data_IF_141379388236
#
_entry.id   IF_141379388236
#
_cell.length_a   1.000
_cell.length_b   1.000
_cell.length_c   1.000
_cell.angle_alpha   90.00
_cell.angle_beta   90.00
_cell.angle_gamma   90.00
#
_symmetry.space_group_name_H-M   'P 1'
#
loop_
_entity.id
_entity.type
_entity.pdbx_description
1 polymer ?
#
# COMPACT_ATOMS: atom_id res chain seq x y z
N UNK A 1 -30.18 15.35 0.10
CA UNK A 1 -29.01 15.91 -0.71
C UNK A 1 -28.97 14.54 -1.19
N UNK A 2 -29.02 14.41 -2.82
CA UNK A 2 -28.87 13.70 -3.41
C UNK A 2 -27.46 13.00 -3.93
N UNK A 3 -27.07 11.83 -3.31
CA UNK A 3 -25.75 11.42 -3.95
C UNK A 3 -25.52 11.49 -5.95
N UNK A 4 -26.09 11.57 -6.54
CA UNK A 4 -25.88 11.60 -7.79
C UNK A 4 -25.75 13.10 -8.32
N UNK A 5 -25.65 14.55 -7.53
CA UNK A 5 -25.42 15.99 -7.61
C UNK A 5 -23.53 16.02 -7.33
N UNK A 6 -23.28 14.80 -6.81
CA UNK A 6 -21.78 15.33 -6.06
C UNK A 6 -20.79 15.28 -7.27
N UNK A 7 -19.93 15.98 -7.24
CA UNK A 7 -18.90 16.10 -8.47
C UNK A 7 -17.44 14.68 -8.88
N UNK A 8 -17.54 14.09 -9.90
CA UNK A 8 -16.87 13.13 -9.50
C UNK A 8 -15.43 12.97 -9.15
N UNK A 9 -14.90 14.14 -8.69
CA UNK A 9 -13.63 13.89 -7.70
C UNK A 9 -13.55 14.35 -6.94
N UNK A 10 -15.14 14.65 -6.28
CA UNK A 10 -15.26 13.77 -4.35
C UNK A 10 -15.85 12.66 -4.55
N UNK A 11 -16.60 12.11 -5.32
CA UNK A 11 -16.50 10.47 -5.05
C UNK A 11 -15.46 9.63 -5.20
N UNK A 12 -14.68 10.03 -5.69
CA UNK A 12 -13.39 9.06 -6.25
C UNK A 12 -12.32 9.54 -4.44
N UNK A 13 -12.25 11.23 -4.15
CA UNK A 13 -11.64 11.13 -3.06
C UNK A 13 -12.03 10.40 -1.89
N UNK A 14 -13.29 10.18 -1.73
CA UNK A 14 -13.94 9.98 -0.88
C UNK A 14 -14.14 8.12 -0.45
N UNK A 15 -13.77 7.35 -1.88
CA UNK A 15 -13.91 6.02 -2.01
C UNK A 15 -12.29 5.93 -1.60
N UNK A 16 -10.70 6.42 -2.39
CA UNK A 16 -9.51 6.50 -1.80
C UNK A 16 -9.47 6.97 -0.36
N UNK A 17 -10.03 7.66 -0.37
CA UNK A 17 -9.76 7.40 1.52
C UNK A 17 -10.61 6.67 2.66
N UNK A 18 -11.57 6.09 2.02
CA UNK A 18 -12.13 5.26 2.87
C UNK A 18 -11.68 3.49 2.55
N UNK A 19 -11.12 3.67 1.34
CA UNK A 19 -10.10 2.08 1.16
C UNK A 19 -8.91 2.56 1.73
N UNK A 20 -8.32 3.52 2.05
CA UNK A 20 -6.93 3.61 2.30
C UNK A 20 -7.18 3.44 4.03
N UNK A 21 -8.60 3.90 4.63
CA UNK A 21 -8.85 3.57 6.27
C UNK A 21 -9.09 2.37 6.16
N UNK A 22 -9.71 1.67 5.62
CA UNK A 22 -10.26 0.10 5.74
C UNK A 22 -8.74 -0.75 5.38
N UNK A 23 -7.99 -0.34 4.86
CA UNK A 23 -5.94 -0.99 4.24
C UNK A 23 -5.48 -0.72 6.09
N UNK A 24 -5.42 0.42 6.29
CA UNK A 24 -5.00 0.47 7.45
C UNK A 24 -5.50 -0.07 8.84
N UNK A 25 -6.47 -0.33 8.79
CA UNK A 25 -7.55 -0.78 9.65
C UNK A 25 -6.94 -2.61 9.60
N UNK A 26 -7.05 -2.87 8.57
CA UNK A 26 -6.52 -4.06 8.77
C UNK A 26 -5.28 -4.21 8.67
N UNK A 27 -4.38 -3.44 8.69
CA UNK A 27 -3.12 -3.43 8.64
C UNK A 27 -2.50 -3.69 9.93
N UNK A 28 -3.27 -2.86 11.01
CA UNK A 28 -3.18 -2.73 12.74
C UNK A 28 -3.48 -4.10 13.14
N UNK A 29 -4.77 -4.62 12.73
CA UNK A 29 -5.42 -6.16 13.17
C UNK A 29 -4.58 -7.22 13.00
N UNK A 30 -3.76 -6.89 11.94
CA UNK A 30 -2.49 -7.79 11.52
C UNK A 30 -1.50 -7.39 12.68
N UNK A 31 -1.03 -6.38 13.00
CA UNK A 31 -0.08 -6.30 13.38
C UNK A 31 -0.35 -6.54 14.77
N UNK A 32 -1.58 -6.38 15.39
CA UNK A 32 -1.45 -6.49 16.81
C UNK A 32 -2.01 -8.12 17.15
N UNK A 33 -2.87 -8.99 16.16
CA UNK A 33 -3.22 -10.12 16.29
C UNK A 33 -2.07 -11.54 16.02
N UNK A 34 -0.87 -11.26 14.74
CA UNK A 34 -0.12 -11.66 14.04
C UNK A 34 1.32 -11.87 14.27
N UNK A 35 2.17 -12.76 14.42
CA UNK A 35 3.45 -12.96 14.83
C UNK A 35 4.03 -12.40 12.90
N UNK A 36 5.27 -12.08 12.48
CA UNK A 36 5.86 -11.53 11.34
C UNK A 36 6.29 -12.94 10.69
N UNK A 37 5.42 -13.45 9.67
CA UNK A 37 5.93 -14.50 9.19
C UNK A 37 4.50 -15.59 8.96
N UNK A 38 3.53 -15.16 9.82
CA UNK A 38 2.48 -16.00 10.57
C UNK A 38 1.34 -15.62 8.44
N UNK A 39 0.80 -17.01 8.76
CA UNK A 39 -0.28 -17.32 7.74
C UNK A 39 -1.46 -17.88 8.37
N UNK A 40 -2.65 -17.12 7.84
CA UNK A 40 -4.22 -17.46 7.96
C UNK A 40 -4.21 -18.00 6.24
N UNK A 41 -4.88 -19.47 6.50
CA UNK A 41 -5.32 -20.11 4.83
C UNK A 41 -6.91 -19.54 4.97
N UNK A 42 -7.17 -18.97 4.10
CA UNK A 42 -8.93 -18.10 4.33
C UNK A 42 -9.51 -19.30 3.19
N UNK A 43 -8.98 -19.10 1.98
CA UNK A 43 -9.17 -20.01 0.61
C UNK A 43 -8.27 -20.77 0.31
N UNK A 44 -8.02 -21.80 -0.13
CA UNK A 44 -7.04 -22.74 -0.94
C UNK A 44 -6.35 -21.86 -2.19
N UNK A 45 -7.09 -20.60 -2.66
CA UNK A 45 -5.99 -19.79 -3.40
C UNK A 45 -6.18 -18.13 -2.74
N UNK A 46 -5.91 -18.12 -1.31
CA UNK A 46 -5.81 -16.99 -0.66
C UNK A 46 -5.71 -17.23 0.61
N UNK A 47 -4.54 -16.58 1.09
CA UNK A 47 -3.92 -16.54 2.36
C UNK A 47 -3.58 -15.19 3.00
N UNK A 48 -3.96 -14.96 3.66
CA UNK A 48 -3.68 -13.65 4.66
C UNK A 48 -2.24 -13.92 5.56
N UNK A 49 -0.92 -12.98 4.97
CA UNK A 49 0.41 -13.16 5.34
C UNK A 49 0.44 -12.19 6.54
N UNK A 50 1.26 -12.11 7.64
CA UNK A 50 1.72 -11.01 8.00
C UNK A 50 2.94 -11.03 7.47
N UNK A 51 4.12 -9.90 6.35
CA UNK A 51 4.97 -9.57 6.07
C UNK A 51 5.98 -7.92 6.40
N UNK A 52 6.52 -8.01 6.87
CA UNK A 52 7.66 -6.74 6.36
C UNK A 52 8.08 -6.93 5.55
N UNK A 53 7.77 -5.69 4.57
CA UNK A 53 8.37 -5.79 3.42
C UNK A 53 9.12 -4.31 3.37
N UNK A 54 10.84 -3.66 3.32
CA UNK A 54 11.81 -3.12 2.98
C UNK A 54 11.41 -2.22 1.49
N UNK A 55 10.57 -2.59 0.98
CA UNK A 55 9.66 -2.03 0.12
C UNK A 55 10.58 -1.70 -0.86
N UNK A 56 11.71 -2.83 -1.37
CA UNK A 56 11.85 -2.91 -2.79
C UNK A 56 12.10 -4.68 -3.32
N UNK A 57 11.74 -4.90 -4.45
CA UNK A 57 11.21 -6.49 -4.88
C UNK A 57 12.41 -6.95 -4.71
N UNK A 58 12.49 -8.50 -4.40
CA UNK A 58 13.32 -9.41 -4.17
C UNK A 58 14.72 -8.85 -2.79
N UNK A 59 14.28 -8.03 -1.92
CA UNK A 59 14.84 -7.91 -0.71
C UNK A 59 16.68 -7.56 -0.95
N UNK A 60 16.51 -6.47 -2.12
CA UNK A 60 17.69 -5.58 -2.33
C UNK A 60 17.77 -4.42 -1.17
N UNK A 61 18.93 -4.70 -0.82
CA UNK A 61 19.03 -3.46 0.27
C UNK A 61 20.27 -2.68 -0.10
N UNK A 62 19.96 -1.76 -0.59
CA UNK A 62 20.71 -0.79 -1.31
C UNK A 62 21.22 0.46 -0.16
N UNK A 63 22.80 -0.38 0.71
CA UNK A 63 23.25 0.60 1.61
C UNK A 63 22.52 -0.21 3.19
N UNK A 64 23.72 -0.96 3.30
CA UNK A 64 23.56 -1.66 4.90
C UNK A 64 25.04 -1.31 5.89
N UNK A 65 24.69 0.03 6.74
CA UNK A 65 25.74 -0.33 7.72
C UNK A 65 25.10 0.69 8.69
N UNK A 66 25.48 0.31 9.76
CA UNK A 66 25.02 0.53 11.34
C UNK A 66 25.31 2.10 11.20
N UNK A 67 23.84 2.94 11.07
CA UNK A 67 24.08 4.32 11.41
C UNK A 67 23.78 4.99 10.26
N UNK A 68 23.77 4.22 8.96
CA UNK A 68 23.75 4.75 7.78
C UNK A 68 22.45 5.24 7.07
N UNK A 69 21.78 6.43 6.75
CA UNK A 69 20.80 6.84 5.99
C UNK A 69 20.25 5.41 5.46
N UNK A 70 19.16 4.77 5.36
CA UNK A 70 18.90 3.81 4.12
C UNK A 70 18.48 4.61 2.74
N UNK A 71 19.52 4.69 2.21
CA UNK A 71 19.26 5.83 0.48
C UNK A 71 18.12 5.10 0.04
N UNK A 72 18.02 3.28 0.39
CA UNK A 72 17.33 2.52 -0.51
C UNK A 72 15.80 3.11 -0.23
N UNK A 73 15.44 2.74 0.76
CA UNK A 73 14.06 3.43 1.67
C UNK A 73 14.02 4.91 1.02
N UNK A 74 15.17 5.75 1.15
CA UNK A 74 14.80 7.15 0.74
C UNK A 74 14.44 7.03 -0.43
N UNK A 75 15.11 6.64 -1.77
CA UNK A 75 14.33 6.89 -2.95
C UNK A 75 13.37 6.16 -2.99
N UNK A 76 12.89 5.19 -2.68
CA UNK A 76 11.62 4.56 -2.70
C UNK A 76 10.36 5.50 -2.34
N UNK A 77 10.72 5.91 -1.47
CA UNK A 77 9.92 6.80 -0.91
C UNK A 77 9.47 7.89 -1.69
N UNK A 78 10.55 8.50 -2.04
CA UNK A 78 10.41 9.76 -3.00
C UNK A 78 10.16 9.58 -4.44
N UNK A 79 10.24 7.83 -5.04
CA UNK A 79 9.42 7.41 -6.44
C UNK A 79 7.61 7.11 -5.85
N UNK A 80 7.30 6.66 -5.23
CA UNK A 80 6.32 6.23 -4.62
C UNK A 80 5.63 7.96 -4.11
N UNK A 81 6.16 9.01 -3.86
CA UNK A 81 5.50 10.04 -3.84
C UNK A 81 4.79 10.83 -5.21
N UNK A 82 6.36 10.04 -6.41
CA UNK A 82 6.53 10.78 -7.12
C UNK A 82 4.89 9.96 -8.32
N UNK A 83 5.01 8.92 -8.33
CA UNK A 83 3.70 8.14 -8.58
C UNK A 83 2.18 8.47 -8.51
N UNK A 84 2.32 8.83 -6.95
CA UNK A 84 1.16 8.97 -6.48
C UNK A 84 0.61 10.28 -7.29
N UNK A 85 1.68 11.53 -7.41
CA UNK A 85 0.99 12.80 -7.98
C UNK A 85 0.84 12.49 -9.40
N UNK A 86 1.64 11.37 -10.11
CA UNK A 86 1.08 11.23 -12.09
C UNK A 86 -0.15 10.23 -11.47
N UNK A 87 -0.36 9.28 -10.76
CA UNK A 87 -1.75 8.49 -10.71
C UNK A 87 -3.04 9.74 -10.57
N UNK A 88 -2.67 11.10 -9.40
CA UNK A 88 -3.69 11.95 -9.08
C UNK A 88 -4.06 13.03 -10.59
N UNK A 89 -3.21 12.83 -11.30
CA UNK A 89 -2.89 13.91 -12.73
C UNK A 89 -3.74 12.65 -13.16
N UNK A 90 -3.12 11.46 -13.59
CA UNK A 90 -3.86 10.56 -14.34
C UNK A 90 -5.22 10.58 -13.89
N UNK A 91 -5.74 10.31 -12.87
CA UNK A 91 -7.15 10.32 -12.73
C UNK A 91 -7.92 11.35 -12.83
N UNK A 92 -7.33 12.68 -13.08
CA UNK A 92 -8.25 13.98 -13.32
C UNK A 92 -7.90 13.89 -14.40
N UNK A 93 -6.90 13.69 -15.65
CA UNK A 93 -7.79 13.86 -17.36
C UNK A 93 -8.59 12.76 -17.22
N UNK A 94 -8.44 11.29 -16.52
CA UNK A 94 -9.81 10.12 -17.01
C UNK A 94 -11.43 11.04 -16.57
N UNK A 95 -11.16 11.69 -15.67
CA UNK A 95 -12.25 12.24 -14.96
C UNK A 95 -13.33 13.34 -15.71
N UNK A 96 -12.00 13.78 -16.59
CA UNK A 96 -12.45 15.27 -17.59
C UNK A 96 -13.02 14.68 -18.62
N UNK A 97 -12.62 12.85 -19.08
CA UNK A 97 -13.19 12.27 -20.60
C UNK A 97 -13.99 11.17 -20.04
N UNK A 98 -14.68 11.21 -18.60
CA UNK A 98 -15.53 10.26 -18.41
C UNK A 98 -16.82 9.35 -18.72
N UNK A 99 -16.74 10.05 -20.03
CA UNK A 99 -17.58 9.67 -20.71
C UNK A 99 -17.76 8.87 -21.88
N UNK A 100 -16.00 9.03 -22.35
CA UNK A 100 -15.20 8.17 -23.38
C UNK A 100 -14.69 6.63 -22.68
N UNK A 101 -14.68 6.83 -21.42
CA UNK A 101 -13.76 5.94 -20.62
C UNK A 101 -14.69 5.26 -19.89
N UNK A 102 -14.29 3.25 -19.82
CA UNK A 102 -15.42 2.56 -19.29
C UNK A 102 -15.10 2.65 -17.67
N UNK A 103 -15.91 3.07 -16.93
CA UNK A 103 -16.12 3.11 -15.62
C UNK A 103 -15.18 1.53 -14.25
N UNK A 104 -15.33 1.21 -15.27
CA UNK A 104 -13.97 0.07 -14.64
C UNK A 104 -12.64 0.78 -14.29
N UNK A 105 -11.87 1.48 -15.38
CA UNK A 105 -11.01 2.04 -15.42
C UNK A 105 -10.57 2.83 -14.61
N UNK A 106 -11.51 3.99 -14.22
CA UNK A 106 -11.58 4.60 -12.79
C UNK A 106 -11.91 4.04 -11.45
N UNK A 107 -12.15 2.79 -11.29
CA UNK A 107 -12.55 2.30 -9.81
C UNK A 107 -11.02 1.75 -10.02
N UNK A 108 -10.67 0.64 -10.98
CA UNK A 108 -9.25 0.14 -11.18
C UNK A 108 -8.42 1.41 -10.51
N UNK A 109 -8.12 2.82 -10.74
CA UNK A 109 -7.09 3.52 -10.45
C UNK A 109 -7.28 4.16 -9.24
N UNK A 110 -8.42 4.20 -8.75
CA UNK A 110 -8.76 4.46 -7.80
C UNK A 110 -8.08 3.25 -6.45
N UNK A 111 -8.52 2.36 -6.81
CA UNK A 111 -8.35 0.95 -6.07
C UNK A 111 -6.13 1.42 -6.10
N UNK A 112 -5.82 1.57 -7.12
CA UNK A 112 -4.16 1.57 -7.39
C UNK A 112 -3.94 2.48 -6.30
N UNK A 113 -4.77 4.13 -6.51
CA UNK A 113 -4.31 5.11 -6.20
C UNK A 113 -4.28 4.71 -4.68
N UNK A 114 -4.99 4.25 -3.59
CA UNK A 114 -5.88 3.99 -2.52
C UNK A 114 -4.36 2.68 -2.06
N UNK A 115 -4.21 2.10 -2.69
CA UNK A 115 -2.89 0.81 -2.15
C UNK A 115 -1.77 1.48 -2.08
N UNK A 116 -1.37 2.73 -3.02
CA UNK A 116 0.18 3.56 -3.16
C UNK A 116 -0.12 4.85 -1.97
N UNK A 117 -1.09 5.27 -1.53
CA UNK A 117 -1.69 6.02 -0.57
C UNK A 117 -1.25 5.33 0.83
N UNK A 118 -1.84 4.02 1.24
CA UNK A 118 -1.44 3.19 2.14
C UNK A 118 -0.20 2.64 2.32
N UNK A 119 0.69 2.43 1.14
CA UNK A 119 2.12 1.60 1.63
C UNK A 119 2.80 2.90 2.08
N UNK A 120 2.44 4.29 1.25
CA UNK A 120 3.20 5.20 1.85
C UNK A 120 2.93 5.52 3.51
N UNK A 121 1.45 5.68 3.96
CA UNK A 121 1.52 5.87 5.19
C UNK A 121 2.23 5.10 6.04
N UNK A 122 2.57 3.31 5.35
CA UNK A 122 3.55 3.00 6.42
C UNK A 122 4.64 3.41 6.14
N UNK A 123 4.96 3.87 5.18
CA UNK A 123 6.55 4.24 4.98
C UNK A 123 6.84 5.25 5.86
N UNK A 124 6.11 6.19 5.72
CA UNK A 124 5.96 7.67 6.63
C UNK A 124 5.81 7.46 8.08
N UNK A 125 4.96 6.38 8.77
CA UNK A 125 4.55 6.83 10.50
C UNK A 125 4.89 5.43 10.84
N UNK A 126 5.13 3.74 10.39
CA UNK A 126 4.98 3.04 11.03
C UNK A 126 6.28 2.33 11.42
N UNK A 127 7.50 2.87 10.93
CA UNK A 127 8.81 3.07 11.53
C UNK A 127 8.89 3.47 12.91
N UNK A 128 8.06 4.59 13.52
CA UNK A 128 7.92 5.58 13.87
C UNK A 128 6.98 4.90 15.37
N UNK A 129 5.81 4.32 14.47
CA UNK A 129 4.59 4.31 15.49
C UNK A 129 4.85 2.54 16.13
N UNK A 130 5.25 1.30 15.17
CA UNK A 130 5.39 0.16 15.79
C UNK A 130 6.76 -0.02 16.48
N UNK A 131 6.65 -1.02 17.48
CA UNK A 131 7.81 -1.01 18.43
C UNK A 131 8.78 -2.04 17.59
N UNK A 132 8.40 -2.59 16.91
CA UNK A 132 8.67 -4.06 16.10
C UNK A 132 9.31 -3.26 14.55
N UNK A 133 9.48 -1.85 14.84
CA UNK A 133 10.61 -1.70 13.21
C UNK A 133 11.36 -0.61 13.49
N UNK A 134 11.40 0.04 14.98
CA UNK A 134 12.32 0.88 15.21
C UNK A 134 13.20 1.65 13.89
N UNK A 135 12.41 2.26 13.44
CA UNK A 135 13.10 3.17 12.64
C UNK A 135 12.04 4.46 12.36
N UNK A 136 13.12 5.18 11.21
CA UNK A 136 13.09 6.50 11.23
C UNK A 136 11.63 7.47 10.45
N UNK A 137 11.23 8.48 10.47
CA UNK A 137 10.22 9.09 9.15
C UNK A 137 10.55 8.47 7.87
N UNK A 138 9.98 8.48 7.20
CA UNK A 138 9.99 7.65 5.58
C UNK A 138 10.76 6.23 6.01
N UNK A 139 11.13 5.80 6.80
CA UNK A 139 12.03 4.47 7.18
C UNK A 139 10.97 3.48 7.22
N UNK A 140 9.99 3.43 7.38
CA UNK A 140 8.92 2.29 7.69
C UNK A 140 8.84 1.47 6.67
N UNK A 141 8.75 0.31 7.21
CA UNK A 141 8.37 -1.17 6.26
C UNK A 141 7.24 -0.68 6.12
N UNK A 142 6.71 -1.91 4.96
CA UNK A 142 5.24 -1.89 4.60
C UNK A 142 4.64 -3.25 5.21
N UNK A 143 3.31 -3.23 5.34
CA UNK A 143 3.21 -4.54 5.82
C UNK A 143 2.04 -4.69 4.63
N UNK A 144 2.87 -6.60 4.32
CA UNK A 144 1.95 -6.72 3.04
C UNK A 144 1.06 -8.23 3.89
N UNK A 145 0.09 -8.32 3.22
CA UNK A 145 -0.99 -9.00 3.73
C UNK A 145 -1.44 -10.46 2.63
N UNK A 146 -1.57 -9.72 1.26
CA UNK A 146 -2.17 -10.72 0.57
C UNK A 146 -1.22 -11.44 -0.08
N UNK A 147 -1.40 -13.44 0.44
CA UNK A 147 -0.46 -14.03 -0.55
C UNK A 147 -1.48 -14.80 -0.97
N UNK A 148 -1.20 -14.92 -2.32
CA UNK A 148 -2.07 -15.80 -3.83
C UNK A 148 -1.25 -16.91 -4.45
N UNK A 149 -1.15 -17.96 -3.31
CA UNK A 149 -0.30 -19.66 -3.50
C UNK A 149 -0.43 -19.87 -5.05
N UNK A 150 -0.36 -19.24 -6.06
CA UNK A 150 -0.58 -19.25 -7.42
C UNK A 150 0.89 -19.99 -8.13
N UNK A 151 1.75 -20.08 -7.41
CA UNK A 151 2.68 -20.94 -8.09
C UNK A 151 3.64 -21.67 -6.69
N UNK A 152 3.15 -22.96 -6.08
CA UNK A 152 3.80 -24.03 -5.43
C UNK A 152 4.40 -23.27 -4.19
N UNK A 153 4.10 -21.50 -3.58
CA UNK A 153 5.04 -21.28 -2.72
C UNK A 153 4.07 -21.50 -1.07
N UNK A 154 4.60 -22.42 -0.36
CA UNK A 154 3.90 -22.92 0.37
C UNK A 154 4.30 -22.02 1.63
N UNK A 155 5.02 -21.19 1.83
CA UNK A 155 5.63 -20.13 2.41
C UNK A 155 4.92 -18.69 2.68
N UNK A 156 4.84 -17.97 3.68
CA UNK A 156 4.80 -16.71 2.98
C UNK A 156 6.41 -16.09 2.62
N UNK A 157 6.16 -15.51 1.62
CA UNK A 157 7.73 -14.60 0.80
C UNK A 157 8.30 -14.08 2.86
N UNK A 158 9.39 -14.55 2.95
CA UNK A 158 10.03 -13.16 3.50
C UNK A 158 11.10 -12.56 2.59
N UNK A 159 10.66 -11.22 2.75
CA UNK A 159 11.67 -10.40 2.22
C UNK A 159 12.36 -9.65 2.90
#
# INVERSE_FOLDING_TARGET
MSLKNIPAGYKVAFWTILLVVIDQVVKMLVHFNLEVGDKIEVFRWFNLCYVENNGFAFGMQLGSGEGALDWGKLILSIFRIVMIGLLIYGISYLLKRRNEVPKGVIVGAVFILAGAIGNMVDSMFYGMLLDTQDAGFLMGKVIDMIHLPLFKWENCPAF
#
